data_IF_148168202845
#
_entry.id   IF_148168202845
#
_cell.length_a   1.000
_cell.length_b   1.000
_cell.length_c   1.000
_cell.angle_alpha   90.00
_cell.angle_beta   90.00
_cell.angle_gamma   90.00
#
_symmetry.space_group_name_H-M   'P 1'
#
loop_
_entity.id
_entity.type
_entity.pdbx_description
1 polymer ?
#
# COMPACT_ATOMS: atom_id res chain seq x y z
N UNK A 1 29.46 -14.01 13.43
CA UNK A 1 29.59 -13.63 11.71
C UNK A 1 28.04 -13.74 11.47
N UNK A 2 27.40 -12.84 11.42
CA UNK A 2 25.88 -12.88 10.85
C UNK A 2 25.90 -12.83 9.01
N UNK A 3 25.33 -13.80 8.62
CA UNK A 3 24.84 -13.96 7.12
C UNK A 3 24.19 -12.97 6.41
N UNK A 4 24.81 -11.96 5.71
CA UNK A 4 24.15 -11.28 5.11
C UNK A 4 23.76 -11.41 3.94
N UNK A 5 22.79 -12.33 3.56
CA UNK A 5 22.01 -13.27 2.54
C UNK A 5 20.46 -12.35 2.91
N UNK A 6 20.16 -10.94 2.47
CA UNK A 6 18.92 -10.54 2.89
C UNK A 6 18.10 -10.99 1.59
N UNK A 7 17.28 -11.66 1.06
CA UNK A 7 16.46 -12.02 0.15
C UNK A 7 15.18 -11.31 0.00
N UNK A 8 15.38 -10.13 0.83
CA UNK A 8 14.45 -8.87 0.59
C UNK A 8 15.13 -7.29 0.45
N UNK A 9 15.33 -6.77 -0.44
CA UNK A 9 15.94 -4.93 -0.31
C UNK A 9 14.85 -4.14 -0.01
N UNK A 10 15.19 -3.34 0.59
CA UNK A 10 14.50 -1.90 0.97
C UNK A 10 13.57 -1.91 -0.46
N UNK A 11 14.22 -1.43 -1.66
CA UNK A 11 13.76 -1.31 -3.24
C UNK A 11 12.64 -2.48 -3.42
N UNK A 12 12.31 -3.74 -3.34
CA UNK A 12 11.58 -4.31 -3.08
C UNK A 12 10.20 -4.12 -2.48
N UNK A 13 10.70 -4.03 -1.03
CA UNK A 13 9.66 -3.81 0.24
C UNK A 13 8.87 -2.63 -0.17
N UNK A 14 9.45 -1.34 -0.95
CA UNK A 14 9.26 -0.03 -0.99
C UNK A 14 8.06 -0.51 -2.29
N UNK A 15 8.44 -1.40 -3.39
CA UNK A 15 8.07 -1.08 -4.48
C UNK A 15 6.09 -2.24 -4.35
N UNK A 16 6.92 -2.97 -3.00
CA UNK A 16 5.36 -4.01 -2.51
C UNK A 16 4.58 -2.94 -1.73
N UNK A 17 4.88 -1.91 -0.73
CA UNK A 17 4.24 -1.24 -0.36
C UNK A 17 3.24 -0.16 -1.12
N UNK A 18 4.18 0.82 -2.55
CA UNK A 18 3.67 1.29 -3.41
C UNK A 18 2.52 0.61 -4.14
N UNK A 19 2.54 -0.48 -4.51
CA UNK A 19 1.72 -1.18 -5.49
C UNK A 19 0.71 -1.90 -4.86
N UNK A 20 1.00 -2.32 -3.35
CA UNK A 20 -0.05 -2.74 -2.75
C UNK A 20 -1.13 -1.52 -2.09
N UNK A 21 -0.67 -0.37 -1.84
CA UNK A 21 -1.14 0.92 -1.09
C UNK A 21 -2.35 1.42 -2.55
N UNK A 22 -1.59 1.05 -3.51
CA UNK A 22 -2.33 1.83 -4.75
C UNK A 22 -3.11 0.82 -4.87
N UNK A 23 -3.09 -0.11 -5.07
CA UNK A 23 -3.82 -1.54 -5.44
C UNK A 23 -5.15 -1.87 -4.56
N UNK A 24 -5.00 -1.50 -3.23
CA UNK A 24 -6.03 -1.31 -1.80
C UNK A 24 -7.01 -0.28 -2.04
N UNK A 25 -6.37 1.36 -2.66
CA UNK A 25 -6.75 2.10 -2.69
C UNK A 25 -7.79 2.28 -3.58
N UNK A 26 -7.69 1.96 -5.05
CA UNK A 26 -8.61 1.68 -6.18
C UNK A 26 -9.88 0.41 -6.13
N UNK A 27 -8.67 -0.86 -5.26
CA UNK A 27 -10.01 -1.98 -4.37
C UNK A 27 -11.11 -1.47 -3.86
N UNK A 28 -10.82 -0.30 -3.34
CA UNK A 28 -11.91 0.24 -2.38
C UNK A 28 -12.81 0.75 -2.92
N UNK A 29 -11.69 1.41 -4.22
CA UNK A 29 -13.14 2.15 -4.80
C UNK A 29 -13.77 1.33 -5.60
N UNK A 30 -13.50 0.61 -5.99
CA UNK A 30 -13.96 -0.52 -6.84
C UNK A 30 -15.08 -1.10 -5.76
N UNK A 31 -15.21 -1.61 -5.36
CA UNK A 31 -16.16 -1.79 -4.23
C UNK A 31 -17.55 -1.19 -4.27
N UNK A 32 -17.13 0.44 -3.96
CA UNK A 32 -18.34 1.55 -4.14
C UNK A 32 -18.83 1.49 -5.18
N UNK A 33 -17.77 1.23 -6.77
CA UNK A 33 -18.67 1.04 -7.81
C UNK A 33 -19.42 0.02 -8.31
N UNK A 34 -18.60 -1.16 -7.38
CA UNK A 34 -20.13 -2.39 -7.37
C UNK A 34 -21.39 -2.12 -6.66
N UNK A 35 -20.80 -1.70 -5.99
CA UNK A 35 -22.09 -1.63 -4.81
C UNK A 35 -23.17 -0.83 -4.92
N UNK A 36 -23.00 0.08 -5.77
CA UNK A 36 -23.56 1.35 -6.19
C UNK A 36 -25.25 1.03 -7.09
N UNK A 37 -25.87 1.17 -5.43
CA UNK A 37 -27.25 1.31 -5.30
C UNK A 37 -27.55 0.45 -3.82
N UNK A 38 -26.78 0.83 -2.91
CA UNK A 38 -27.06 1.00 -1.55
C UNK A 38 -26.96 2.12 -0.94
N UNK A 39 -28.06 2.92 -0.29
CA UNK A 39 -28.04 4.07 -0.20
C UNK A 39 -27.36 4.39 1.49
N UNK A 40 -25.48 4.61 0.86
CA UNK A 40 -24.48 4.40 1.68
C UNK A 40 -23.25 5.30 1.03
N UNK A 41 -22.41 6.15 0.82
CA UNK A 41 -21.66 6.37 -0.04
C UNK A 41 -20.03 6.23 1.07
N UNK A 42 -19.39 6.32 1.13
CA UNK A 42 -17.62 5.83 1.68
C UNK A 42 -17.68 5.81 3.10
N UNK A 43 -18.25 4.76 3.59
CA UNK A 43 -18.38 4.92 5.16
C UNK A 43 -17.02 4.85 5.80
N UNK A 44 -17.33 5.22 7.32
CA UNK A 44 -16.08 5.91 8.16
C UNK A 44 -14.64 4.72 7.85
N UNK A 45 -15.49 3.72 8.33
CA UNK A 45 -13.90 2.58 8.12
C UNK A 45 -13.20 2.32 6.95
N UNK A 46 -14.06 2.79 5.93
CA UNK A 46 -13.46 3.13 4.46
C UNK A 46 -12.65 4.43 4.60
N UNK A 47 -13.02 5.35 4.81
CA UNK A 47 -11.99 6.42 4.63
C UNK A 47 -10.62 6.38 5.61
N UNK A 48 -10.69 5.25 6.68
CA UNK A 48 -9.83 4.83 7.55
C UNK A 48 -8.80 4.58 6.53
N UNK A 49 -9.54 2.95 5.66
CA UNK A 49 -8.91 2.27 5.08
C UNK A 49 -8.11 2.78 3.63
N UNK A 50 -8.88 3.80 3.12
CA UNK A 50 -8.04 4.94 2.15
C UNK A 50 -6.98 5.51 2.37
N UNK A 51 -7.11 5.93 3.73
CA UNK A 51 -6.32 7.00 4.32
C UNK A 51 -4.78 6.25 4.37
N UNK A 52 -4.85 5.18 5.33
CA UNK A 52 -3.95 4.55 5.67
C UNK A 52 -3.24 3.71 3.95
N UNK A 53 -4.00 3.47 2.93
CA UNK A 53 -3.64 3.01 1.78
C UNK A 53 -2.86 4.03 1.09
N UNK A 54 -3.23 5.53 1.21
CA UNK A 54 -2.25 6.16 0.77
C UNK A 54 -1.12 6.19 1.86
N UNK A 55 -1.28 6.01 3.00
CA UNK A 55 0.22 6.60 3.66
C UNK A 55 1.29 5.20 3.35
N UNK A 56 0.59 4.12 3.24
CA UNK A 56 1.50 2.83 3.03
C UNK A 56 2.51 3.25 1.95
N UNK A 57 1.32 4.11 0.78
CA UNK A 57 1.81 4.42 -0.62
C UNK A 57 3.17 5.18 -0.52
N UNK A 58 3.14 6.15 0.58
CA UNK A 58 3.89 7.25 0.40
C UNK A 58 4.71 6.37 1.19
N UNK A 59 4.56 5.55 2.69
CA UNK A 59 5.92 5.08 2.71
C UNK A 59 6.74 3.98 1.89
N UNK A 60 5.76 3.21 0.89
CA UNK A 60 6.77 2.62 -0.23
C UNK A 60 7.57 3.41 -1.04
N UNK A 61 7.37 4.61 -1.58
CA UNK A 61 7.88 5.78 -2.41
C UNK A 61 9.03 6.18 -1.35
N UNK A 62 9.17 6.31 -0.16
CA UNK A 62 10.43 6.92 0.61
C UNK A 62 11.71 5.56 0.54
N UNK A 63 11.25 4.60 0.49
CA UNK A 63 11.60 3.10 0.48
C UNK A 63 12.50 2.86 -0.46
N UNK A 64 11.82 2.82 -1.96
CA UNK A 64 12.48 3.22 -2.93
C UNK A 64 13.94 3.46 -3.06
N UNK A 65 14.34 4.97 -3.45
CA UNK A 65 15.76 5.41 -3.04
C UNK A 65 16.28 4.62 -2.39
N UNK A 66 16.17 3.98 -0.77
CA UNK A 66 16.99 3.23 -0.38
C UNK A 66 17.57 2.19 -1.04
N UNK A 67 17.50 1.98 -1.86
CA UNK A 67 18.04 0.50 -2.83
C UNK A 67 18.40 -0.40 -2.56
N UNK A 68 19.08 -1.12 -2.31
CA UNK A 68 19.45 -2.84 -2.16
C UNK A 68 20.03 -3.08 -0.70
N UNK A 69 19.42 -2.20 -0.02
CA UNK A 69 20.16 -2.04 1.32
C UNK A 69 19.04 -3.29 1.87
N UNK A 70 19.27 -4.18 2.86
CA UNK A 70 18.75 -5.29 3.42
C UNK A 70 17.14 -4.44 4.08
N UNK A 71 15.61 -4.65 4.20
CA UNK A 71 14.99 -4.40 4.56
C UNK A 71 14.88 -4.69 5.72
#
# INVERSE_FOLDING_TARGET
MFSTHFTFSKRLLGLLMLFGGIGAFFGILAIDLIDAGREGGIGPAQQIALAAALVVSIVGVTLIPLGDRPA
#
